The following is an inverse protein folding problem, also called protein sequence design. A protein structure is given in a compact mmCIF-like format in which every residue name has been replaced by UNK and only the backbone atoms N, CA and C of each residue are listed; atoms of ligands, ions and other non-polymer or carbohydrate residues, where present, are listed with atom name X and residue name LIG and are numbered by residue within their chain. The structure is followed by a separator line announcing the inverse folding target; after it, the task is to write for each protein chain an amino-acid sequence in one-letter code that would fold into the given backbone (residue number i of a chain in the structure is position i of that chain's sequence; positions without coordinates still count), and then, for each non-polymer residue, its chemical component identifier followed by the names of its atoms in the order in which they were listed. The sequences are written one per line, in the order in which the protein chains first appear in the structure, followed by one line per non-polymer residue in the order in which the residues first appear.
data_IF_265728693482
#
_entry.id   IF_265728693482
#
_cell.length_a   1.000
_cell.length_b   1.000
_cell.length_c   1.000
_cell.angle_alpha   90.00
_cell.angle_beta   90.00
_cell.angle_gamma   90.00
#
_symmetry.space_group_name_H-M   'P 1'
#
loop_
_entity.id
_entity.type
_entity.pdbx_description
1 polymer ?
#
# COMPACT_ATOMS: atom_id res chain seq x y z
N UNK A 1 -29.96 29.99 -7.17
CA UNK A 1 -29.30 29.18 -7.55
C UNK A 1 -27.93 28.60 -6.40
N UNK A 2 -28.34 27.77 -5.99
CA UNK A 2 -27.37 27.17 -4.60
C UNK A 2 -27.12 26.31 -5.02
N UNK A 3 -25.46 27.15 -5.31
CA UNK A 3 -23.98 26.43 -5.26
C UNK A 3 -23.74 25.22 -4.46
N UNK A 4 -24.25 24.24 -4.28
CA UNK A 4 -24.07 23.15 -3.50
C UNK A 4 -22.68 22.68 -4.28
N UNK A 5 -21.81 23.21 -3.45
CA UNK A 5 -20.79 22.46 -3.42
C UNK A 5 -20.42 21.39 -3.23
N UNK A 6 -20.24 19.89 -3.80
CA UNK A 6 -20.32 18.89 -3.07
C UNK A 6 -19.57 18.86 -1.94
N UNK A 7 -19.77 18.01 -1.03
CA UNK A 7 -19.48 17.50 -0.16
C UNK A 7 -17.73 16.85 0.05
N UNK A 8 -16.71 17.97 0.93
CA UNK A 8 -15.48 17.24 0.59
C UNK A 8 -15.35 15.42 0.89
N UNK A 9 -14.33 14.95 0.32
CA UNK A 9 -14.01 13.44 0.39
C UNK A 9 -13.55 13.47 1.84
N UNK A 10 -13.35 14.08 3.19
CA UNK A 10 -13.60 13.94 4.48
C UNK A 10 -15.13 13.60 4.95
N UNK A 11 -15.54 14.52 4.42
CA UNK A 11 -17.05 14.97 4.76
C UNK A 11 -17.89 13.83 4.35
N UNK A 12 -17.80 12.86 3.14
CA UNK A 12 -18.57 12.15 2.72
C UNK A 12 -17.78 10.51 3.21
N UNK A 13 -16.37 10.49 3.47
CA UNK A 13 -15.72 9.42 4.48
C UNK A 13 -16.55 8.81 5.10
N UNK A 14 -16.97 10.09 6.14
CA UNK A 14 -16.88 10.25 7.75
C UNK A 14 -18.99 9.91 7.68
N UNK A 15 -19.53 10.03 6.54
CA UNK A 15 -21.13 10.11 6.06
C UNK A 15 -21.19 8.66 6.26
N UNK A 16 -20.47 8.55 5.17
CA UNK A 16 -20.48 6.88 4.04
C UNK A 16 -19.61 5.90 4.48
N UNK A 17 -18.86 6.02 6.05
CA UNK A 17 -18.21 4.92 5.97
C UNK A 17 -18.17 3.50 5.98
N UNK A 18 -19.94 3.06 6.85
CA UNK A 18 -19.98 1.68 6.48
C UNK A 18 -20.20 1.49 4.97
N UNK A 19 -20.50 2.02 4.22
CA UNK A 19 -20.47 1.62 2.65
C UNK A 19 -19.51 1.46 2.32
N UNK A 20 -18.76 2.51 2.06
CA UNK A 20 -16.96 2.49 1.70
C UNK A 20 -16.17 1.22 2.38
N UNK A 21 -16.91 0.58 3.68
CA UNK A 21 -16.18 -0.58 4.38
C UNK A 21 -16.59 -1.94 3.63
N UNK A 22 -17.98 -1.76 3.34
CA UNK A 22 -18.69 -2.67 2.35
C UNK A 22 -17.99 -2.77 1.25
N UNK A 23 -17.90 -1.85 0.32
CA UNK A 23 -17.05 -1.76 -0.80
C UNK A 23 -15.79 -2.34 -0.55
N UNK A 24 -14.71 -1.88 -0.17
CA UNK A 24 -13.64 -2.17 0.12
C UNK A 24 -13.63 -3.83 0.43
N UNK A 25 -14.51 -4.25 1.14
CA UNK A 25 -14.22 -5.52 2.05
C UNK A 25 -14.75 -6.61 0.39
N UNK A 26 -15.55 -5.92 -0.38
CA UNK A 26 -16.33 -6.84 -1.84
C UNK A 26 -15.00 -7.02 -2.48
N UNK A 27 -14.73 -5.41 -2.73
CA UNK A 27 -14.14 -5.61 -4.31
C UNK A 27 -12.30 -5.62 -3.81
N UNK A 28 -11.72 -5.49 -2.38
CA UNK A 28 -9.91 -5.49 -2.44
C UNK A 28 -9.39 -4.34 -2.28
N UNK A 29 -9.86 -3.31 -2.99
CA UNK A 29 -9.60 -1.42 -3.49
C UNK A 29 -10.43 -0.71 -3.64
N UNK A 30 -10.33 0.41 -3.32
CA UNK A 30 -11.14 1.72 -3.90
C UNK A 30 -10.19 2.56 -4.66
N UNK A 31 -10.61 3.52 -5.75
CA UNK A 31 -10.13 4.16 -6.55
C UNK A 31 -10.86 6.00 -6.35
N UNK A 32 -10.46 6.80 -5.29
CA UNK A 32 -10.96 7.81 -5.40
C UNK A 32 -10.09 8.52 -6.03
N UNK A 33 -11.58 9.62 -7.03
CA UNK A 33 -10.97 10.14 -8.58
C UNK A 33 -12.11 11.39 -8.38
N UNK A 34 -11.63 12.45 -8.72
CA UNK A 34 -12.31 13.58 -9.07
C UNK A 34 -12.46 14.73 -7.88
N UNK A 35 -11.41 14.60 -6.98
CA UNK A 35 -11.31 15.57 -5.48
C UNK A 35 -10.42 16.76 -5.47
N UNK A 36 -10.84 17.79 -6.20
CA UNK A 36 -9.86 18.27 -6.35
C UNK A 36 -9.32 19.34 -4.83
N UNK A 37 -10.42 19.04 -3.89
CA UNK A 37 -9.59 19.54 -2.83
C UNK A 37 -8.67 18.93 -1.93
N UNK A 38 -8.36 17.19 -2.97
CA UNK A 38 -6.97 16.35 -2.40
C UNK A 38 -5.90 16.95 -3.23
N UNK A 39 -5.31 18.24 -2.92
CA UNK A 39 -3.88 18.57 -3.40
C UNK A 39 -2.76 18.40 -3.10
N UNK A 40 -2.52 18.11 -1.28
CA UNK A 40 -1.20 18.31 -0.85
C UNK A 40 -1.26 16.60 0.14
N UNK A 41 -0.07 16.74 0.49
CA UNK A 41 0.05 15.87 1.58
C UNK A 41 -0.69 15.72 2.67
N UNK A 42 -1.36 17.06 3.19
CA UNK A 42 -1.99 17.40 4.26
C UNK A 42 -3.65 17.23 3.67
N UNK A 43 -3.80 17.63 3.07
CA UNK A 43 -5.44 16.97 2.89
C UNK A 43 -5.68 15.82 2.62
N UNK A 44 -4.42 15.01 2.34
CA UNK A 44 -4.46 13.00 2.16
C UNK A 44 -4.45 12.67 3.51
N UNK A 45 -3.53 13.40 4.20
CA UNK A 45 -3.43 13.13 5.92
C UNK A 45 -5.12 12.78 6.19
N UNK A 46 -5.73 14.46 6.18
CA UNK A 46 -7.01 14.32 6.61
C UNK A 46 -8.23 13.56 6.27
N UNK A 47 -7.74 12.92 4.97
CA UNK A 47 -8.87 11.65 4.52
C UNK A 47 -7.94 10.58 4.82
N UNK A 48 -7.04 9.99 5.05
CA UNK A 48 -6.61 8.81 5.77
C UNK A 48 -6.98 9.44 7.26
N UNK A 49 -7.00 9.91 8.20
CA UNK A 49 -8.00 10.48 9.67
C UNK A 49 -9.21 9.96 9.53
N UNK A 50 -10.17 10.68 8.42
CA UNK A 50 -11.06 10.77 8.52
C UNK A 50 -12.11 9.34 8.39
N UNK A 51 -10.87 8.10 8.01
CA UNK A 51 -11.60 6.78 8.01
C UNK A 51 -11.53 6.01 9.28
N UNK A 52 -10.65 7.02 10.50
CA UNK A 52 -10.52 6.42 11.60
C UNK A 52 -9.91 5.21 11.69
N UNK A 53 -9.04 4.94 10.85
CA UNK A 53 -8.57 3.10 10.90
C UNK A 53 -7.56 3.59 12.19
N UNK A 54 -7.14 2.39 12.96
CA UNK A 54 -5.93 2.68 13.49
C UNK A 54 -4.18 2.24 12.50
N UNK A 55 -3.70 3.12 12.72
CA UNK A 55 -2.00 3.50 12.52
C UNK A 55 -1.52 2.17 12.60
N UNK A 56 -0.78 1.33 11.83
CA UNK A 56 0.54 0.55 12.00
C UNK A 56 1.44 1.48 12.10
N UNK A 57 2.42 1.85 13.01
CA UNK A 57 3.96 2.18 13.46
C UNK A 57 4.92 1.63 12.20
N UNK A 58 5.41 2.09 11.50
CA UNK A 58 6.37 1.73 10.53
C UNK A 58 7.68 0.85 11.90
N UNK A 59 7.48 -0.35 11.75
CA UNK A 59 8.82 -0.95 12.54
C UNK A 59 9.07 -2.45 11.95
N UNK A 60 10.51 -2.39 11.43
CA UNK A 60 11.04 -3.85 10.56
C UNK A 60 10.28 -3.84 9.36
N UNK A 61 10.22 -2.72 9.07
CA UNK A 61 10.47 -2.30 7.44
C UNK A 61 11.29 -1.92 6.62
N UNK A 62 11.53 -2.82 5.57
CA UNK A 62 12.70 -3.15 4.72
C UNK A 62 13.32 -1.33 4.20
N UNK A 63 12.31 -0.53 3.48
CA UNK A 63 13.19 0.19 2.74
C UNK A 63 12.79 1.85 3.78
N UNK A 64 13.73 2.49 3.83
CA UNK A 64 13.90 3.96 4.33
C UNK A 64 12.35 4.73 3.90
N UNK A 65 11.74 5.19 5.02
CA UNK A 65 10.34 5.92 4.63
C UNK A 65 10.56 7.49 5.70
N UNK A 66 10.58 8.33 4.46
CA UNK A 66 10.59 10.00 4.79
C UNK A 66 9.19 10.16 5.54
N UNK A 67 8.62 10.47 7.22
CA UNK A 67 7.54 11.31 7.07
C UNK A 67 7.80 12.68 6.37
N UNK A 68 6.30 12.52 6.13
CA UNK A 68 6.10 13.75 5.71
C UNK A 68 5.36 14.97 6.41
N UNK A 69 3.59 14.36 6.79
CA UNK A 69 3.19 14.98 7.79
C UNK A 69 2.05 13.65 8.16
N UNK A 70 1.90 13.57 9.75
CA UNK A 70 1.17 12.94 10.17
C UNK A 70 1.29 11.67 10.32
N UNK A 71 0.33 10.61 9.62
CA UNK A 71 0.34 9.24 9.10
C UNK A 71 0.75 8.86 7.52
N UNK A 72 1.40 10.17 6.47
CA UNK A 72 2.06 9.96 5.43
C UNK A 72 3.44 10.06 5.36
N UNK A 73 3.92 8.89 4.59
CA UNK A 73 5.11 8.83 4.22
C UNK A 73 5.37 8.95 2.84
N UNK A 74 6.32 8.63 2.61
CA UNK A 74 7.15 8.58 1.35
C UNK A 74 7.18 7.13 0.49
N UNK A 75 6.51 6.77 -0.34
CA UNK A 75 6.14 5.66 -0.70
C UNK A 75 7.13 4.60 -1.42
N UNK A 76 8.42 5.16 -1.97
CA UNK A 76 9.60 4.18 -2.29
C UNK A 76 10.88 5.29 -2.54
N UNK A 77 12.00 5.12 -2.49
CA UNK A 77 13.08 5.75 -2.79
C UNK A 77 13.90 5.08 -3.68
N UNK A 78 13.75 4.10 -3.77
CA UNK A 78 14.79 2.85 -5.00
C UNK A 78 14.98 4.10 -6.46
N UNK A 79 15.41 3.99 -7.56
CA UNK A 79 15.83 4.32 -8.38
C UNK A 79 14.12 4.18 -9.59
N UNK A 80 13.75 4.93 -10.21
CA UNK A 80 12.69 5.30 -11.32
C UNK A 80 12.87 4.40 -12.26
N UNK A 81 14.40 3.98 -12.81
CA UNK A 81 13.97 2.93 -14.08
C UNK A 81 14.07 1.32 -13.42
N UNK A 82 13.91 1.50 -12.31
CA UNK A 82 13.67 0.04 -11.69
C UNK A 82 12.00 -0.95 -11.57
N UNK A 83 12.21 -1.64 -11.43
CA UNK A 83 10.89 -2.62 -11.81
C UNK A 83 10.67 -2.91 -9.95
N UNK A 84 9.25 -2.70 -9.55
CA UNK A 84 9.25 -3.25 -8.00
C UNK A 84 8.03 -4.27 -8.43
N UNK A 85 8.81 -5.94 -7.76
CA UNK A 85 8.08 -7.27 -8.02
C UNK A 85 6.36 -7.05 -7.12
N UNK A 86 5.70 -7.66 -7.35
CA UNK A 86 4.22 -7.91 -6.68
C UNK A 86 4.78 -8.36 -5.43
N UNK A 87 4.25 -7.53 -4.13
CA UNK A 87 3.80 -8.32 -3.30
C UNK A 87 2.93 -7.77 -1.90
N UNK A 88 2.81 -8.29 -0.48
CA UNK A 88 2.06 -7.61 0.18
C UNK A 88 3.07 -7.05 1.19
N UNK A 89 2.36 -5.59 1.01
CA UNK A 89 3.38 -5.17 2.36
C UNK A 89 3.59 -5.76 3.18
N UNK A 90 4.89 -5.50 3.94
CA UNK A 90 5.27 -6.18 5.15
C UNK A 90 5.37 -7.71 5.46
N UNK A 91 5.07 -8.46 3.99
CA UNK A 91 4.99 -10.07 4.32
C UNK A 91 5.39 -10.89 4.69
N UNK A 92 6.60 -10.16 5.12
CA UNK A 92 7.53 -11.00 6.27
C UNK A 92 7.70 -10.88 7.46
N UNK A 93 7.05 -9.64 8.20
CA UNK A 93 7.27 -9.20 9.44
C UNK A 93 5.22 -9.56 10.10
N UNK A 94 5.81 -10.12 11.62
CA UNK A 94 4.33 -10.38 12.14
C UNK A 94 3.03 -9.58 12.11
N UNK A 95 3.52 -8.09 12.27
CA UNK A 95 2.45 -7.19 12.30
C UNK A 95 2.70 -6.67 11.39
N UNK A 96 1.77 -6.69 9.65
CA UNK A 96 1.51 -6.60 8.88
C UNK A 96 0.50 -5.11 8.66
N UNK A 97 0.23 -4.39 7.71
CA UNK A 97 -0.89 -3.93 7.36
C UNK A 97 -2.11 -4.36 7.10
N UNK A 98 -3.49 -4.08 7.88
CA UNK A 98 -4.18 -4.66 7.13
C UNK A 98 -5.15 -3.94 6.36
N UNK A 99 -4.57 -2.58 5.91
CA UNK A 99 -4.65 -1.78 4.62
C UNK A 99 -3.90 -0.81 4.40
N UNK A 100 -3.74 -0.43 2.94
CA UNK A 100 -2.90 0.54 2.73
C UNK A 100 -3.71 1.88 1.97
N UNK A 101 -3.24 2.68 2.02
CA UNK A 101 -2.90 4.05 1.26
C UNK A 101 -2.92 4.65 0.21
N UNK A 102 -2.76 4.40 -0.95
CA UNK A 102 -2.14 5.57 -1.73
C UNK A 102 -2.09 6.78 -2.22
N UNK A 103 -0.98 7.68 -2.57
CA UNK A 103 -1.96 9.07 -3.08
C UNK A 103 -0.78 9.37 -4.03
N UNK A 104 -1.06 10.27 -5.00
CA UNK A 104 -0.40 10.72 -6.19
C UNK A 104 -0.72 11.80 -5.66
N UNK A 105 0.96 13.34 -5.60
CA UNK A 105 0.45 14.37 -5.33
C UNK A 105 1.30 15.02 -6.11
N UNK A 106 2.07 14.50 -7.26
CA UNK A 106 2.77 14.70 -8.49
C UNK A 106 2.14 13.59 -9.31
N UNK A 107 1.62 13.98 -10.46
CA UNK A 107 1.41 13.19 -11.57
C UNK A 107 2.98 12.46 -12.35
N UNK A 108 3.12 11.30 -12.57
CA UNK A 108 4.14 11.00 -13.45
C UNK A 108 4.13 11.20 -14.94
N UNK A 109 5.39 11.83 -15.48
CA UNK A 109 5.40 12.21 -16.61
C UNK A 109 5.12 11.02 -17.82
N UNK A 110 5.43 9.95 -17.23
CA UNK A 110 5.24 8.38 -18.08
C UNK A 110 5.34 7.63 -17.17
N UNK A 111 5.03 5.98 -17.06
CA UNK A 111 5.02 5.21 -16.61
C UNK A 111 4.86 5.75 -14.76
N UNK A 112 5.31 5.04 -13.83
CA UNK A 112 4.99 5.24 -12.27
C UNK A 112 3.65 4.80 -11.86
N UNK A 113 3.03 4.10 -12.57
CA UNK A 113 1.86 3.06 -12.33
C UNK A 113 2.19 2.52 -10.63
N UNK A 114 0.93 2.40 -10.37
CA UNK A 114 1.35 1.39 -8.61
C UNK A 114 0.28 0.10 -9.39
N UNK A 115 0.25 -0.63 -10.15
CA UNK A 115 -0.21 -1.89 -10.12
C UNK A 115 -0.72 -3.12 -8.84
N UNK A 116 -2.01 -2.84 -9.07
CA UNK A 116 -2.63 -3.94 -7.56
C UNK A 116 -3.12 -5.19 -8.41
N UNK A 117 -3.13 -6.42 -8.00
CA UNK A 117 -3.87 -7.44 -8.38
C UNK A 117 -3.93 -8.53 -6.92
N UNK A 118 -5.29 -9.05 -6.99
CA UNK A 118 -6.25 -9.66 -6.35
C UNK A 118 -5.38 -11.09 -5.97
N UNK A 119 -5.02 -10.98 -4.85
CA UNK A 119 -3.71 -12.15 -4.24
C UNK A 119 -4.71 -13.92 -3.76
N UNK A 120 -5.69 -13.34 -3.69
CA UNK A 120 -6.94 -14.72 -3.94
C UNK A 120 -6.85 -15.44 -4.90
N UNK A 121 -7.17 -14.52 -6.28
CA UNK A 121 -7.20 -14.74 -7.78
C UNK A 121 -6.00 -15.24 -8.30
N UNK A 122 -4.67 -15.18 -7.55
CA UNK A 122 -3.15 -15.11 -7.98
C UNK A 122 -3.19 -17.08 -7.22
N UNK A 123 -3.77 -16.87 -6.36
CA UNK A 123 -3.89 -18.54 -5.22
C UNK A 123 -4.77 -19.61 -6.37
N UNK A 124 -5.77 -19.37 -6.55
CA UNK A 124 -7.11 -20.38 -7.32
C UNK A 124 -6.46 -20.41 -8.68
N UNK A 125 -6.22 -19.50 -9.52
CA UNK A 125 -5.26 -19.91 -10.86
C UNK A 125 -3.98 -20.34 -10.39
N UNK A 126 -2.80 -20.38 -9.35
CA UNK A 126 -2.18 -21.33 -9.09
C UNK A 126 -2.25 -22.73 -8.82
N UNK A 127 -3.47 -22.74 -7.86
CA UNK A 127 -3.99 -23.99 -7.30
C UNK A 127 -4.36 -24.66 -8.92
N UNK A 128 -4.91 -24.30 -9.27
CA UNK A 128 -5.41 -25.32 -10.63
C UNK A 128 -4.24 -25.21 -12.15
N UNK A 129 -3.44 -24.58 -11.72
CA UNK A 129 -2.40 -24.40 -13.14
C UNK A 129 -1.52 -25.39 -12.34
N UNK A 130 -1.19 -25.56 -11.37
CA UNK A 130 -0.16 -26.03 -10.34
C UNK A 130 -0.17 -27.05 -9.14
N UNK A 131 -1.03 -27.79 -9.10
CA UNK A 131 -1.40 -28.25 -7.95
C UNK A 131 -0.42 -28.77 -6.72
N UNK A 132 0.00 -29.57 -7.33
CA UNK A 132 1.21 -30.33 -6.69
C UNK A 132 1.94 -29.60 -6.01
N UNK A 133 2.15 -28.38 -7.02
CA UNK A 133 3.22 -27.13 -6.39
C UNK A 133 2.88 -26.77 -5.13
N UNK A 134 1.30 -25.94 -5.15
CA UNK A 134 0.95 -25.19 -4.07
C UNK A 134 0.34 -26.51 -2.89
N UNK A 135 0.66 -27.43 -3.21
CA UNK A 135 0.32 -28.51 -2.04
C UNK A 135 1.66 -28.54 -1.38
N UNK A 136 3.07 -28.59 -1.93
CA UNK A 136 4.07 -28.81 -1.45
C UNK A 136 3.86 -27.12 -0.44
N UNK A 137 3.87 -25.88 -0.95
CA UNK A 137 3.89 -24.62 -0.63
C UNK A 137 3.05 -24.90 0.66
N UNK A 138 1.74 -25.69 0.77
CA UNK A 138 0.84 -25.26 1.65
C UNK A 138 1.96 -26.26 3.05
N UNK A 139 2.17 -27.54 2.63
CA UNK A 139 2.89 -28.58 3.36
C UNK A 139 3.98 -27.89 4.32
N UNK A 140 5.01 -27.51 3.33
CA UNK A 140 6.53 -26.84 3.30
C UNK A 140 6.87 -25.65 3.89
N UNK A 141 5.82 -24.56 3.25
CA UNK A 141 6.16 -23.30 3.48
C UNK A 141 7.39 -23.10 2.75
N UNK A 142 7.77 -21.60 2.76
CA UNK A 142 9.56 -21.20 2.25
C UNK A 142 10.06 -20.68 3.14
N UNK A 143 11.22 -20.65 2.42
CA UNK A 143 12.75 -20.34 3.10
C UNK A 143 13.51 -19.31 2.17
N UNK A 144 13.19 -17.84 2.94
CA UNK A 144 13.82 -16.65 2.65
C UNK A 144 15.33 -16.51 3.04
N UNK A 145 15.99 -16.16 2.72
CA UNK A 145 17.59 -15.84 2.58
C UNK A 145 18.20 -14.87 2.04
N UNK A 146 18.28 -13.49 3.60
CA UNK A 146 18.98 -12.02 2.56
C UNK A 146 20.43 -12.33 2.65
N UNK A 147 21.05 -12.04 2.11
CA UNK A 147 22.70 -11.27 2.77
C UNK A 147 22.44 -9.90 2.41
N UNK A 148 22.68 -9.18 4.03
CA UNK A 148 22.78 -7.92 3.58
C UNK A 148 23.78 -7.47 3.86
N UNK A 149 24.48 -5.98 3.65
CA UNK A 149 25.65 -5.40 3.60
C UNK A 149 26.01 -4.79 5.15
N UNK A 150 26.94 -4.15 5.37
CA UNK A 150 27.15 -3.61 6.64
C UNK A 150 26.55 -2.45 6.57
N UNK A 151 26.49 -1.88 5.27
CA UNK A 151 25.90 -0.15 5.06
C UNK A 151 24.84 -0.15 4.54
N UNK A 152 24.18 1.01 4.65
CA UNK A 152 22.77 1.02 3.61
C UNK A 152 23.36 1.64 2.66
N UNK A 153 22.45 0.67 1.58
CA UNK A 153 22.62 1.31 -0.06
C UNK A 153 21.50 1.96 -0.41
N UNK A 154 20.94 3.10 -0.60
CA UNK A 154 19.56 3.70 -1.52
C UNK A 154 19.76 3.05 -2.85
N UNK A 155 21.08 2.41 -3.36
CA UNK A 155 20.80 2.01 -4.47
C UNK A 155 20.23 0.30 -4.57
N UNK A 156 19.91 -0.10 -3.77
CA UNK A 156 19.51 -1.55 -3.70
C UNK A 156 18.01 -1.45 -3.53
N UNK A 157 17.54 -1.99 -4.47
CA UNK A 157 16.34 -2.14 -4.55
C UNK A 157 15.37 -3.12 -3.29
N UNK A 158 16.42 -3.75 -2.82
CA UNK A 158 15.98 -4.80 -1.42
C UNK A 158 15.63 -4.29 0.00
N UNK A 159 15.94 -3.08 -0.48
CA UNK A 159 15.61 -2.19 1.36
C UNK A 159 16.88 -2.49 2.44
N UNK A 160 16.82 -2.07 2.79
CA UNK A 160 18.01 -1.69 4.04
C UNK A 160 17.64 -2.52 5.68
N UNK A 161 18.54 -2.87 6.49
CA UNK A 161 18.33 -3.58 7.73
C UNK A 161 16.76 -3.87 8.34
N UNK A 162 17.12 -5.04 9.02
CA UNK A 162 15.60 -5.31 9.96
C UNK A 162 16.49 -4.32 11.27
N UNK A 163 15.84 -3.11 11.77
CA UNK A 163 16.06 -2.60 12.55
C UNK A 163 16.22 -3.84 13.66
N UNK A 164 18.06 -3.67 15.05
CA UNK A 164 17.60 -3.88 15.91
C UNK A 164 16.07 -3.82 16.99
#
# INVERSE_FOLDING_TARGET
MDSHNPPSLTEAIKDQRPWLDSLLHKHGSILFRGFDSLATSSDFNDVVEAFGYKELPYIGGAAPRTNVVGRVFTANESPPDQKIPFHHEMAQVPEYPSKLFFYCEIEPASGGETPIVLSHAVYDRMKEKYPDFVEKLEKHGLIYTRVLGEDDDPSSPIGNQMSK
#
